data_IF_706814721839
#
_entry.id   IF_706814721839
#
_cell.length_a   1.000
_cell.length_b   1.000
_cell.length_c   1.000
_cell.angle_alpha   90.00
_cell.angle_beta   90.00
_cell.angle_gamma   90.00
#
_symmetry.space_group_name_H-M   'P 1'
#
loop_
_entity.id
_entity.type
_entity.pdbx_description
1 polymer ?
#
# COMPACT_ATOMS: atom_id res chain seq x y z
N UNK A 1 -4.45 4.25 1.18
CA UNK A 1 -2.90 3.68 1.97
C UNK A 1 -4.03 2.29 2.11
N UNK A 2 -4.26 2.06 2.93
CA UNK A 2 -4.87 0.52 3.05
C UNK A 2 -6.52 0.53 2.99
N UNK A 3 -6.96 -0.51 3.01
CA UNK A 3 -8.95 -0.46 2.61
C UNK A 3 -9.38 -1.08 3.72
N UNK A 4 -8.47 -1.58 4.76
CA UNK A 4 -9.58 -2.65 5.90
C UNK A 4 -8.63 -2.17 6.87
N UNK A 5 -9.25 -2.33 8.50
CA UNK A 5 -8.32 -2.36 9.79
C UNK A 5 -7.05 -3.47 9.97
N UNK A 6 -7.59 -4.87 9.23
CA UNK A 6 -7.14 -5.93 9.27
C UNK A 6 -5.61 -5.69 8.09
N UNK A 7 -5.62 -5.05 7.00
CA UNK A 7 -4.59 -4.73 6.69
C UNK A 7 -3.93 -3.75 7.73
N UNK A 8 -3.93 -2.67 7.87
CA UNK A 8 -3.45 -1.82 9.10
C UNK A 8 -2.55 -2.45 10.17
N UNK A 9 -3.54 -3.62 10.83
CA UNK A 9 -3.14 -4.54 11.88
C UNK A 9 -1.59 -5.05 11.34
N UNK A 10 -1.77 -5.81 9.59
CA UNK A 10 -0.43 -6.00 9.29
C UNK A 10 1.14 -5.73 9.36
N UNK A 11 0.78 -4.57 8.62
CA UNK A 11 1.33 -3.48 8.37
C UNK A 11 1.70 -2.52 10.30
N UNK A 12 1.28 -2.97 11.58
CA UNK A 12 1.71 -2.28 12.70
C UNK A 12 3.26 -2.05 12.82
N UNK A 13 3.65 -0.94 13.35
CA UNK A 13 5.24 -0.71 13.10
C UNK A 13 5.81 -0.57 11.82
N UNK A 14 5.29 -1.01 10.78
CA UNK A 14 5.72 -0.52 9.74
C UNK A 14 6.29 0.97 9.57
N UNK A 15 7.79 1.30 8.49
CA UNK A 15 8.07 2.65 8.39
C UNK A 15 7.69 3.29 7.05
N UNK A 16 7.20 4.42 7.46
CA UNK A 16 6.77 5.29 6.47
C UNK A 16 8.01 6.32 6.30
N UNK A 17 7.65 6.61 4.96
CA UNK A 17 8.71 8.16 4.62
C UNK A 17 7.77 9.36 3.98
N UNK A 18 7.74 10.21 4.21
CA UNK A 18 7.01 11.36 2.80
C UNK A 18 8.43 11.72 2.08
N UNK A 19 7.42 12.09 1.36
CA UNK A 19 8.05 12.71 -0.21
C UNK A 19 9.27 13.50 0.29
N UNK A 20 9.02 14.46 0.97
CA UNK A 20 9.73 15.35 1.71
C UNK A 20 10.79 14.78 2.68
N UNK A 21 10.79 13.43 2.82
CA UNK A 21 11.86 12.90 3.64
C UNK A 21 11.92 12.33 4.97
N UNK A 22 10.56 13.46 5.45
CA UNK A 22 10.37 13.09 7.20
C UNK A 22 10.21 11.60 6.82
N UNK A 23 10.68 10.66 8.05
CA UNK A 23 10.55 9.17 8.70
C UNK A 23 9.52 8.94 9.51
N UNK A 24 8.74 8.39 10.07
CA UNK A 24 7.63 7.99 10.35
C UNK A 24 7.76 6.62 10.48
N UNK A 25 6.46 6.05 11.37
CA UNK A 25 6.10 4.45 11.65
C UNK A 25 4.46 4.72 12.13
N UNK A 26 3.78 3.24 11.61
CA UNK A 26 2.22 3.08 11.22
C UNK A 26 2.85 2.80 13.12
N UNK A 27 1.35 3.58 13.74
CA UNK A 27 1.25 2.95 15.07
C UNK A 27 -0.45 1.78 15.32
N UNK A 28 -1.00 2.13 15.18
CA UNK A 28 -2.13 1.39 15.04
C UNK A 28 -3.73 2.17 14.15
N UNK A 29 -4.71 1.27 14.16
CA UNK A 29 -6.07 1.69 13.40
C UNK A 29 -6.12 2.81 14.25
N UNK A 30 -6.71 3.86 12.99
CA UNK A 30 -7.53 5.50 13.57
C UNK A 30 -8.67 4.71 13.61
N UNK A 31 -9.43 4.50 15.20
CA UNK A 31 -10.92 4.80 15.08
C UNK A 31 -11.33 6.06 14.55
N UNK A 32 -12.45 5.77 14.11
CA UNK A 32 -13.36 6.99 13.34
C UNK A 32 -13.65 8.67 13.86
N UNK A 33 -13.34 8.01 15.78
CA UNK A 33 -12.41 9.40 16.41
C UNK A 33 -11.40 10.30 16.14
N UNK A 34 -11.65 10.78 15.04
CA UNK A 34 -10.65 11.88 14.66
C UNK A 34 -11.04 12.75 15.32
N UNK A 35 -10.16 13.01 16.63
CA UNK A 35 -10.05 14.13 18.01
C UNK A 35 -11.44 14.26 19.20
N UNK A 36 -11.43 14.92 20.04
CA UNK A 36 -12.27 14.42 21.10
C UNK A 36 -13.44 15.39 20.82
N UNK A 37 -14.18 14.98 19.51
CA UNK A 37 -15.55 15.19 19.58
C UNK A 37 -16.06 14.43 18.51
N UNK A 38 -17.16 13.66 19.02
CA UNK A 38 -18.17 12.44 18.86
C UNK A 38 -18.73 13.29 17.96
N UNK A 39 -18.36 13.27 16.81
CA UNK A 39 -19.60 13.96 15.68
C UNK A 39 -20.02 12.52 15.32
N UNK A 40 -21.70 12.48 15.59
CA UNK A 40 -22.44 11.99 14.91
C UNK A 40 -22.77 12.75 13.06
N UNK A 41 -22.28 11.18 12.29
CA UNK A 41 -22.59 11.41 10.96
C UNK A 41 -23.52 10.27 10.43
N UNK A 42 -24.03 10.34 9.83
CA UNK A 42 -25.11 9.43 9.33
C UNK A 42 -24.18 9.17 7.71
N UNK A 43 -23.53 8.16 8.08
CA UNK A 43 -22.22 7.96 6.89
C UNK A 43 -21.38 6.88 7.23
N UNK A 44 -21.25 5.68 6.07
CA UNK A 44 -20.53 4.65 6.26
C UNK A 44 -19.26 4.64 7.28
N UNK A 45 -18.74 4.05 8.11
CA UNK A 45 -17.67 4.20 9.24
C UNK A 45 -16.57 3.95 8.00
N UNK A 46 -15.40 5.11 7.81
CA UNK A 46 -14.35 5.33 7.05
C UNK A 46 -13.18 4.17 7.64
N UNK A 47 -12.87 2.95 6.87
CA UNK A 47 -12.20 2.74 7.22
C UNK A 47 -10.98 1.97 6.56
N UNK A 48 -10.01 1.85 6.76
CA UNK A 48 -8.37 1.66 6.73
C UNK A 48 -7.59 2.96 6.50
N UNK A 49 -7.63 3.88 7.72
CA UNK A 49 -7.38 5.16 8.00
C UNK A 49 -6.02 4.72 9.40
N UNK A 50 -5.13 4.73 8.95
CA UNK A 50 -3.79 4.26 10.20
C UNK A 50 -3.35 5.44 10.83
N UNK A 51 -2.80 5.38 11.80
CA UNK A 51 -2.39 6.45 12.94
C UNK A 51 -0.86 6.43 12.70
N UNK A 52 0.35 7.62 12.14
CA UNK A 52 1.65 7.40 12.14
C UNK A 52 2.25 8.34 13.20
N UNK A 53 3.27 7.74 13.38
CA UNK A 53 4.54 9.05 13.93
C UNK A 53 5.42 9.28 13.19
N UNK A 54 5.44 10.39 13.40
CA UNK A 54 6.37 10.97 12.52
C UNK A 54 7.93 11.81 13.39
N UNK A 55 9.16 11.50 12.77
CA UNK A 55 10.27 12.44 13.35
C UNK A 55 9.92 14.11 13.51
N UNK A 56 9.36 14.21 12.86
CA UNK A 56 8.78 16.32 12.42
C UNK A 56 7.44 16.40 12.03
N UNK A 57 7.07 17.43 11.85
CA UNK A 57 5.49 17.82 11.94
C UNK A 57 5.32 17.71 10.44
N UNK A 58 4.62 16.44 9.82
CA UNK A 58 4.07 16.85 8.59
C UNK A 58 3.31 17.81 7.92
N UNK A 59 3.07 18.19 7.20
CA UNK A 59 2.15 19.09 6.53
C UNK A 59 0.94 18.59 5.74
N UNK A 60 -0.13 18.91 5.51
CA UNK A 60 -1.53 18.51 4.76
C UNK A 60 -0.83 18.18 2.92
N UNK A 61 -0.05 18.82 3.01
CA UNK A 61 0.41 18.66 1.37
C UNK A 61 1.14 17.47 1.36
N UNK A 62 1.63 16.72 2.38
CA UNK A 62 2.67 16.19 2.18
C UNK A 62 1.92 14.62 1.71
N UNK A 63 2.84 13.79 0.80
CA UNK A 63 2.56 13.04 0.29
C UNK A 63 3.05 11.59 1.33
N UNK A 64 2.20 10.60 2.00
CA UNK A 64 3.23 9.24 2.99
C UNK A 64 3.48 8.20 2.12
N UNK A 65 4.41 7.68 2.32
CA UNK A 65 4.93 6.25 1.51
C UNK A 65 5.26 5.20 2.17
N UNK A 66 4.87 4.20 2.20
CA UNK A 66 5.32 2.72 2.16
C UNK A 66 6.17 2.03 1.33
N UNK A 67 7.69 1.85 1.85
CA UNK A 67 8.39 1.26 0.78
C UNK A 67 7.92 -0.68 1.23
N UNK A 68 7.20 -1.25 0.42
CA UNK A 68 7.28 -2.97 1.01
C UNK A 68 8.09 -3.70 -0.20
N UNK A 69 8.02 -5.03 0.09
CA UNK A 69 8.73 -5.59 -1.02
C UNK A 69 7.90 -7.05 -1.13
N UNK A 70 7.50 -7.13 -2.48
CA UNK A 70 6.71 -8.41 -2.68
C UNK A 70 7.50 -9.55 -3.53
N UNK A 71 7.73 -10.62 -3.29
CA UNK A 71 8.28 -12.01 -4.28
C UNK A 71 7.00 -12.29 -5.10
N UNK A 72 7.57 -11.67 -6.38
CA UNK A 72 7.32 -11.93 -7.62
C UNK A 72 7.13 -13.55 -8.39
N UNK A 73 6.24 -14.62 -8.47
CA UNK A 73 6.80 -15.58 -9.04
C UNK A 73 7.41 -15.41 -10.96
N UNK A 74 8.56 -15.76 -11.12
CA UNK A 74 8.59 -15.59 -12.71
C UNK A 74 7.89 -16.93 -12.95
N UNK A 75 7.11 -16.39 -14.36
CA UNK A 75 5.72 -17.22 -15.44
C UNK A 75 6.93 -18.55 -16.20
N UNK A 76 7.14 -20.15 -15.19
CA UNK A 76 8.13 -20.84 -16.26
C UNK A 76 7.26 -21.27 -17.26
N UNK A 77 8.11 -20.30 -18.59
CA UNK A 77 7.70 -20.07 -20.08
C UNK A 77 8.41 -20.57 -21.04
N UNK A 78 8.24 -21.90 -21.68
CA UNK A 78 9.30 -21.83 -22.91
C UNK A 78 8.53 -22.39 -24.01
N UNK A 79 9.19 -21.52 -25.16
CA UNK A 79 8.29 -21.58 -26.36
C UNK A 79 10.00 -21.73 -27.37
N UNK A 80 9.94 -23.03 -27.87
CA UNK A 80 10.85 -23.32 -28.68
C UNK A 80 10.45 -22.55 -30.10
N UNK A 81 11.40 -22.06 -30.42
CA UNK A 81 11.30 -21.58 -32.10
C UNK A 81 11.34 -22.74 -33.12
N UNK A 82 10.39 -22.88 -34.04
CA UNK A 82 9.70 -24.00 -34.64
C UNK A 82 9.63 -23.70 -36.22
N UNK A 83 10.48 -22.40 -36.23
CA UNK A 83 10.34 -22.12 -37.93
C UNK A 83 11.18 -23.05 -38.89
N UNK A 84 12.12 -23.57 -38.70
CA UNK A 84 12.66 -24.18 -39.45
C UNK A 84 11.72 -25.36 -40.05
N UNK A 85 10.71 -26.10 -38.79
CA UNK A 85 10.48 -27.19 -38.70
C UNK A 85 8.79 -27.14 -39.45
N UNK A 86 8.36 -26.02 -39.75
CA UNK A 86 7.18 -25.32 -40.18
C UNK A 86 7.68 -25.79 -41.45
N UNK A 87 6.05 -26.32 -42.60
CA UNK A 87 5.84 -26.51 -43.84
C UNK A 87 6.33 -25.27 -44.41
N UNK A 88 6.99 -25.25 -45.63
CA UNK A 88 7.11 -24.47 -46.48
C UNK A 88 5.97 -23.26 -47.21
N UNK A 89 4.73 -24.52 -47.27
CA UNK A 89 3.55 -24.43 -48.18
C UNK A 89 2.67 -23.73 -47.36
N UNK A 90 2.50 -22.92 -46.18
CA UNK A 90 1.68 -22.36 -45.35
C UNK A 90 1.86 -20.61 -44.53
N UNK A 91 3.43 -19.89 -45.47
CA UNK A 91 3.13 -18.66 -45.56
C UNK A 91 2.04 -17.62 -46.38
#
# INVERSE_FOLDING_TARGET
MFTSDLEIARFESAGVQTASGIKGQVKETAKEELGNQPKKKRGLPREGIARCTFEDRILVSNLVLLRAWIEVEVPCFFNPLTTALQPREQT
#
